data_IF_462590504722
#
_entry.id   IF_462590504722
#
_cell.length_a   1.000
_cell.length_b   1.000
_cell.length_c   1.000
_cell.angle_alpha   90.00
_cell.angle_beta   90.00
_cell.angle_gamma   90.00
#
_symmetry.space_group_name_H-M   'P 1'
#
loop_
_entity.id
_entity.type
_entity.pdbx_description
1 polymer ?
#
# COMPACT_ATOMS: atom_id res chain seq x y z
N UNK A 1 -32.55 28.46 46.26
CA UNK A 1 -32.10 29.39 45.83
C UNK A 1 -30.46 29.08 45.47
N UNK A 2 -30.88 27.86 44.08
CA UNK A 2 -29.61 27.35 43.97
C UNK A 2 -28.96 27.93 42.68
N UNK A 3 -28.44 28.74 42.09
CA UNK A 3 -28.20 29.17 41.21
C UNK A 3 -27.09 28.69 40.57
N UNK A 4 -27.63 28.08 39.30
CA UNK A 4 -27.15 27.23 38.25
C UNK A 4 -26.49 28.34 36.98
N UNK A 5 -24.77 28.43 37.66
CA UNK A 5 -24.12 28.74 36.60
C UNK A 5 -24.53 28.15 35.29
N UNK A 6 -24.61 29.26 33.93
CA UNK A 6 -24.47 28.95 32.89
C UNK A 6 -23.23 28.90 32.76
N UNK A 7 -22.50 27.86 32.09
CA UNK A 7 -21.04 27.60 31.09
C UNK A 7 -21.64 28.57 29.95
N UNK A 8 -21.24 30.14 29.83
CA UNK A 8 -21.13 30.89 28.55
C UNK A 8 -20.24 30.23 27.49
N UNK A 9 -20.80 28.95 26.74
CA UNK A 9 -19.85 29.08 25.60
C UNK A 9 -19.28 30.01 25.48
N UNK A 10 -17.90 30.69 25.48
CA UNK A 10 -17.70 31.94 24.33
C UNK A 10 -17.70 31.33 23.03
N UNK A 11 -18.64 32.43 22.38
CA UNK A 11 -18.48 31.47 20.95
C UNK A 11 -17.73 32.86 20.38
N UNK A 12 -16.51 32.21 19.36
CA UNK A 12 -15.24 33.15 19.65
C UNK A 12 -15.84 33.71 18.11
N UNK A 13 -16.05 34.76 18.23
CA UNK A 13 -16.33 35.71 16.94
C UNK A 13 -15.44 36.44 16.70
N UNK A 14 -14.15 36.07 16.68
CA UNK A 14 -12.75 36.35 15.44
C UNK A 14 -12.92 35.82 14.61
N UNK A 15 -12.21 36.43 13.29
CA UNK A 15 -11.64 35.69 12.19
C UNK A 15 -11.18 34.41 12.20
N UNK A 16 -11.70 33.69 11.46
CA UNK A 16 -11.07 32.15 11.61
C UNK A 16 -9.60 32.10 10.68
N UNK A 17 -8.69 31.62 11.41
CA UNK A 17 -7.57 31.31 11.25
C UNK A 17 -7.60 30.90 9.72
N UNK A 18 -6.35 31.17 8.80
CA UNK A 18 -6.04 30.28 7.57
C UNK A 18 -5.51 29.34 7.62
N UNK A 19 -5.33 28.39 6.71
CA UNK A 19 -4.69 26.97 6.79
C UNK A 19 -3.59 27.00 6.95
N UNK A 20 -2.54 27.88 6.60
CA UNK A 20 -0.78 28.28 6.44
C UNK A 20 -1.06 28.27 8.27
N UNK A 21 -1.95 29.20 8.94
CA UNK A 21 -1.71 29.87 10.26
C UNK A 21 -2.04 28.08 10.90
N UNK A 22 -3.45 27.71 10.66
CA UNK A 22 -3.96 26.34 11.85
C UNK A 22 -2.90 25.62 11.79
N UNK A 23 -2.69 25.19 10.35
CA UNK A 23 -2.37 23.74 10.27
C UNK A 23 -0.64 24.28 9.33
N UNK A 24 0.39 24.28 9.51
CA UNK A 24 1.55 24.43 8.78
C UNK A 24 2.16 23.08 7.82
N UNK A 25 1.99 22.25 9.02
CA UNK A 25 2.08 21.09 8.35
C UNK A 25 1.14 20.33 7.15
N UNK A 26 -0.07 20.57 7.34
CA UNK A 26 -0.92 20.57 6.27
C UNK A 26 -0.17 21.98 5.29
N UNK A 27 0.03 23.02 5.20
CA UNK A 27 0.23 23.77 3.99
C UNK A 27 1.71 23.76 3.55
N UNK A 28 2.38 22.33 4.23
CA UNK A 28 3.68 22.56 3.83
C UNK A 28 3.29 21.29 2.52
N UNK A 29 2.44 20.76 2.62
CA UNK A 29 1.65 19.77 1.72
C UNK A 29 1.02 20.24 0.37
N UNK A 30 0.94 21.79 0.64
CA UNK A 30 0.05 21.92 -0.50
C UNK A 30 0.81 22.57 -2.00
N UNK A 31 0.01 21.76 -2.91
CA UNK A 31 0.96 21.76 -4.17
C UNK A 31 0.65 23.28 -4.88
N UNK A 32 1.67 24.21 -4.98
CA UNK A 32 1.14 25.29 -4.83
C UNK A 32 1.71 25.51 -6.40
N UNK A 33 1.73 25.07 -7.92
CA UNK A 33 1.36 25.07 -9.15
C UNK A 33 -0.21 24.74 -9.04
N UNK A 34 -0.45 23.61 -8.96
CA UNK A 34 -1.92 23.65 -9.47
C UNK A 34 -3.27 24.06 -8.68
N UNK A 35 -2.57 24.58 -7.66
CA UNK A 35 -4.19 25.52 -7.36
C UNK A 35 -3.87 27.13 -7.23
N UNK A 36 -2.89 27.75 -8.04
CA UNK A 36 -2.65 28.70 -8.26
C UNK A 36 -4.01 29.47 -8.98
N UNK A 37 -4.21 30.74 -8.71
CA UNK A 37 -3.71 31.51 -8.01
C UNK A 37 -3.83 31.36 -6.21
N UNK A 38 -4.57 30.15 -5.70
CA UNK A 38 -5.11 29.93 -4.49
C UNK A 38 -4.15 29.41 -3.31
N UNK A 39 -3.93 30.31 -2.89
CA UNK A 39 -2.59 29.99 -1.71
C UNK A 39 -3.43 29.50 -0.58
N UNK A 40 -2.27 28.43 0.42
CA UNK A 40 -2.80 28.27 1.76
C UNK A 40 -2.88 29.29 3.21
N UNK A 41 -2.52 30.33 2.39
CA UNK A 41 -3.60 31.77 3.44
C UNK A 41 -4.50 32.06 2.95
N UNK A 42 -4.90 31.94 1.77
CA UNK A 42 -6.55 32.44 1.35
C UNK A 42 -7.33 31.46 1.68
N UNK A 43 -7.43 30.63 2.43
CA UNK A 43 -8.36 29.25 2.71
C UNK A 43 -8.43 29.17 4.23
N UNK A 44 -9.79 28.57 4.57
CA UNK A 44 -9.34 28.12 6.37
C UNK A 44 -9.83 26.80 6.48
N UNK A 45 -8.71 26.36 7.52
CA UNK A 45 -9.58 24.74 7.57
C UNK A 45 -10.56 24.34 7.61
N UNK A 46 -11.64 24.94 7.68
CA UNK A 46 -13.41 24.31 7.98
C UNK A 46 -13.90 24.30 6.06
N UNK A 47 -13.47 24.50 5.33
CA UNK A 47 -13.83 24.82 3.73
C UNK A 47 -13.67 23.60 3.44
N UNK A 48 -14.74 23.16 2.66
CA UNK A 48 -14.82 21.74 1.86
C UNK A 48 -14.42 21.84 0.63
N UNK A 49 -13.70 22.40 0.40
CA UNK A 49 -12.96 22.61 -1.32
C UNK A 49 -11.82 21.68 -1.54
N UNK A 50 -11.72 21.08 -2.47
CA UNK A 50 -10.77 20.11 -3.24
C UNK A 50 -9.93 20.52 -3.71
N UNK A 51 -8.72 20.84 -3.77
CA UNK A 51 -7.32 21.30 -3.97
C UNK A 51 -6.06 19.94 -3.98
N UNK A 52 -5.48 20.55 -4.45
CA UNK A 52 -4.01 19.49 -4.80
C UNK A 52 -3.00 19.31 -3.43
N UNK A 53 -2.34 18.62 -3.14
CA UNK A 53 -2.09 17.75 -2.26
C UNK A 53 -0.54 17.11 -2.94
N UNK A 54 0.81 17.51 -1.95
CA UNK A 54 1.93 16.88 -2.73
C UNK A 54 2.40 16.54 -1.50
N UNK A 55 2.04 14.48 -0.95
CA UNK A 55 2.78 14.11 0.13
C UNK A 55 4.65 14.25 0.31
N UNK A 56 4.71 13.67 1.66
CA UNK A 56 6.36 13.72 1.24
C UNK A 56 6.91 12.96 0.51
N UNK A 57 6.20 12.07 0.35
CA UNK A 57 6.61 10.92 -0.60
C UNK A 57 6.70 11.50 -2.35
N UNK A 58 6.09 12.51 -3.07
CA UNK A 58 6.33 13.45 -3.77
C UNK A 58 4.90 13.04 -4.84
N UNK A 59 3.91 12.48 -3.89
CA UNK A 59 2.56 11.84 -4.94
C UNK A 59 1.90 13.59 -4.97
N UNK A 60 1.32 13.25 -5.94
CA UNK A 60 0.32 14.62 -6.47
C UNK A 60 -0.92 13.91 -6.31
N UNK A 61 -2.15 14.22 -5.01
CA UNK A 61 -3.72 14.06 -5.22
C UNK A 61 -4.50 15.29 -4.64
N UNK A 62 -5.49 15.43 -5.06
CA UNK A 62 -6.47 15.82 -4.72
C UNK A 62 -6.96 15.21 -3.17
N UNK A 63 -7.87 16.31 -2.33
CA UNK A 63 -8.69 16.03 -1.26
C UNK A 63 -9.04 16.96 -0.80
N UNK A 64 -9.82 17.28 -0.10
CA UNK A 64 -10.79 18.30 0.30
C UNK A 64 -9.69 18.96 1.92
N UNK A 65 -9.82 19.81 1.67
CA UNK A 65 -9.18 20.85 3.06
C UNK A 65 -9.33 20.22 4.37
N UNK A 66 -11.24 20.53 4.69
CA UNK A 66 -11.59 20.18 5.42
C UNK A 66 -11.53 18.64 6.15
N UNK A 67 -11.48 17.95 5.47
CA UNK A 67 -10.87 15.92 4.93
C UNK A 67 -10.12 15.85 5.50
N UNK A 68 -8.70 17.07 5.42
CA UNK A 68 -7.11 17.10 5.54
C UNK A 68 -7.16 17.19 7.11
N UNK A 69 -7.99 18.06 7.29
CA UNK A 69 -8.03 18.31 8.55
C UNK A 69 -8.58 17.58 9.78
N UNK A 70 -9.77 17.30 9.41
CA UNK A 70 -10.42 16.46 10.40
C UNK A 70 -10.10 14.73 10.79
N UNK A 71 -9.97 14.58 9.52
CA UNK A 71 -10.11 13.10 9.42
C UNK A 71 -8.07 12.73 9.18
N UNK A 72 -7.13 13.47 8.99
CA UNK A 72 -6.06 13.70 8.79
C UNK A 72 -5.78 12.56 7.48
N UNK A 73 -6.78 12.76 6.65
CA UNK A 73 -6.95 12.18 5.11
C UNK A 73 -5.46 12.28 3.98
N UNK A 74 -4.67 11.25 4.34
CA UNK A 74 -3.45 11.52 3.38
C UNK A 74 -3.48 10.87 2.48
N UNK A 75 -2.14 11.20 1.47
CA UNK A 75 -2.08 10.26 0.31
C UNK A 75 -3.11 9.25 -0.09
N UNK A 76 -3.81 9.10 -0.95
CA UNK A 76 -4.42 7.94 -1.02
C UNK A 76 -3.39 6.51 -1.86
N UNK A 77 -2.17 7.00 -2.83
CA UNK A 77 -1.56 5.94 -2.99
C UNK A 77 -0.78 5.56 -1.83
N UNK A 78 -0.01 6.47 -1.11
CA UNK A 78 0.58 5.59 0.50
C UNK A 78 0.01 5.12 1.12
N UNK A 79 -1.54 5.28 1.09
CA UNK A 79 -2.34 4.07 2.08
C UNK A 79 -2.93 2.81 1.00
N UNK A 80 -2.66 2.42 -0.12
CA UNK A 80 -3.22 1.63 -0.79
C UNK A 80 -4.36 1.92 -0.99
N UNK A 81 -5.54 2.99 -1.13
CA UNK A 81 -6.72 3.23 -1.99
C UNK A 81 -6.85 3.49 -3.21
N UNK A 82 -5.67 3.84 -3.45
CA UNK A 82 -5.52 4.27 -5.18
C UNK A 82 -3.99 3.86 -5.34
N UNK A 83 -4.14 3.53 -6.88
CA UNK A 83 -2.93 2.07 -7.61
C UNK A 83 -2.60 3.74 -8.35
N UNK A 84 -1.05 3.62 -7.90
CA UNK A 84 -0.06 4.42 -8.81
C UNK A 84 0.99 3.56 -9.53
N UNK A 85 1.07 3.00 -11.08
CA UNK A 85 1.92 2.54 -11.43
C UNK A 85 3.50 3.13 -10.59
N UNK A 86 4.54 1.88 -11.05
CA UNK A 86 5.92 1.88 -10.15
C UNK A 86 5.76 2.34 -9.07
N UNK A 87 4.73 2.44 -8.38
CA UNK A 87 4.76 2.61 -6.83
C UNK A 87 3.77 1.38 -6.19
N UNK A 88 3.38 1.21 -5.94
CA UNK A 88 2.04 0.61 -5.02
C UNK A 88 1.14 -0.49 -6.41
N UNK A 89 1.41 -0.69 -7.32
CA UNK A 89 1.03 -2.24 -8.09
C UNK A 89 1.32 -2.72 -7.75
N UNK A 90 0.56 -3.99 -8.37
CA UNK A 90 1.35 -5.36 -8.29
C UNK A 90 2.71 -5.70 -8.97
N UNK A 91 2.55 -5.57 -10.31
CA UNK A 91 4.16 -5.62 -10.73
C UNK A 91 5.18 -5.19 -10.18
N UNK A 92 5.16 -3.64 -9.41
CA UNK A 92 5.93 -3.12 -9.10
C UNK A 92 6.60 -3.52 -7.38
N UNK A 93 5.11 -4.27 -6.77
CA UNK A 93 5.71 -4.55 -5.53
C UNK A 93 5.65 -6.19 -5.10
N UNK A 94 5.33 -6.73 -6.28
CA UNK A 94 4.85 -7.95 -5.97
C UNK A 94 5.36 -9.00 -7.49
N UNK A 95 6.42 -8.68 -8.49
CA UNK A 95 6.21 -8.96 -9.75
C UNK A 95 6.43 -11.01 -9.73
N UNK A 96 6.34 -11.56 -8.61
CA UNK A 96 6.06 -13.21 -8.75
C UNK A 96 4.58 -13.38 -8.75
N UNK A 97 3.91 -12.41 -8.04
CA UNK A 97 2.36 -12.66 -8.06
C UNK A 97 1.96 -12.56 -9.35
N UNK A 98 2.54 -11.27 -10.50
CA UNK A 98 2.00 -11.11 -11.09
C UNK A 98 2.46 -11.71 -12.91
N UNK A 99 3.76 -12.84 -12.12
CA UNK A 99 3.70 -13.85 -13.41
C UNK A 99 2.43 -15.13 -12.77
N UNK A 100 2.47 -14.93 -11.86
CA UNK A 100 1.20 -16.04 -11.73
C UNK A 100 -0.58 -15.26 -12.18
N UNK A 101 -0.13 -14.32 -12.80
CA UNK A 101 -2.48 -13.42 -12.93
C UNK A 101 -2.00 -14.57 -14.16
N UNK A 102 -3.89 -14.83 -13.95
CA UNK A 102 -4.18 -15.32 -14.65
C UNK A 102 -4.58 -14.02 -16.18
N UNK A 103 -4.72 -15.04 -17.03
CA UNK A 103 -4.00 -14.30 -18.79
C UNK A 103 -5.96 -13.76 -18.89
N UNK A 104 -7.02 -14.27 -19.04
CA UNK A 104 -7.82 -14.07 -19.23
C UNK A 104 -9.22 -13.96 -18.48
N UNK A 105 -8.96 -14.11 -17.44
CA UNK A 105 -10.22 -14.35 -15.99
C UNK A 105 -10.36 -13.41 -15.37
N UNK A 106 -9.17 -12.70 -15.32
CA UNK A 106 -9.58 -11.08 -14.58
C UNK A 106 -9.89 -10.16 -15.31
N UNK A 107 -11.10 -10.24 -16.45
CA UNK A 107 -11.28 -9.17 -17.18
C UNK A 107 -10.32 -8.10 -17.69
N UNK A 108 -10.51 -6.95 -18.13
CA UNK A 108 -9.27 -5.91 -18.60
C UNK A 108 -8.44 -5.54 -17.61
N UNK A 109 -8.61 -6.00 -16.41
CA UNK A 109 -7.53 -5.51 -15.11
C UNK A 109 -6.23 -6.21 -15.19
N UNK A 110 -5.22 -5.50 -15.43
CA UNK A 110 -3.85 -5.71 -15.33
C UNK A 110 -3.12 -5.80 -14.69
N UNK A 111 -1.95 -6.72 -13.52
CA UNK A 111 -1.50 -6.31 -12.69
C UNK A 111 -1.06 -5.04 -12.39
N UNK A 112 -0.52 -4.32 -13.37
CA UNK A 112 -0.15 -2.47 -13.25
C UNK A 112 -1.06 -1.94 -12.64
N UNK A 113 -2.44 -2.27 -12.76
CA UNK A 113 -3.56 -1.36 -12.64
C UNK A 113 -4.30 -2.13 -11.20
N UNK A 114 -3.68 -2.84 -10.35
CA UNK A 114 -4.26 -3.40 -9.04
C UNK A 114 -3.20 -3.23 -7.68
N UNK A 115 -3.75 -3.46 -6.24
CA UNK A 115 -2.75 -3.07 -5.44
C UNK A 115 -2.79 -4.60 -4.80
N UNK A 116 -1.27 -5.41 -4.71
CA UNK A 116 -1.16 -6.62 -4.51
C UNK A 116 -2.51 -6.98 -3.09
N UNK A 117 -2.33 -5.81 -1.98
CA UNK A 117 -3.28 -6.12 -0.83
C UNK A 117 -4.26 -5.99 -0.72
N UNK A 118 -4.95 -6.09 -1.54
CA UNK A 118 -6.77 -5.88 -2.05
C UNK A 118 -6.86 -6.91 -1.26
N UNK A 119 -8.28 -6.66 -0.59
CA UNK A 119 -9.18 -7.75 -0.25
C UNK A 119 -10.33 -7.68 -1.53
N UNK A 120 -9.97 -8.21 -2.54
CA UNK A 120 -10.15 -8.50 -3.86
C UNK A 120 -10.00 -10.36 -4.28
N UNK A 121 -10.86 -10.77 -4.81
CA UNK A 121 -10.55 -12.29 -5.04
C UNK A 121 -10.27 -12.06 -7.06
N UNK A 122 -9.23 -12.57 -7.20
CA UNK A 122 -8.73 -12.94 -8.62
C UNK A 122 -8.41 -14.31 -8.83
N UNK A 123 -8.13 -14.06 -9.98
CA UNK A 123 -7.82 -15.65 -10.77
C UNK A 123 -6.22 -15.48 -10.71
N UNK A 124 -6.06 -16.60 -10.23
CA UNK A 124 -4.32 -16.66 -10.26
C UNK A 124 -4.15 -18.19 -11.11
N UNK A 125 -2.94 -17.97 -12.49
CA UNK A 125 -1.94 -19.45 -12.78
C UNK A 125 -1.12 -19.96 -12.37
N UNK A 126 -1.07 -21.25 -12.26
CA UNK A 126 0.76 -21.12 -11.43
C UNK A 126 1.53 -21.96 -12.70
N UNK A 127 3.40 -22.22 -12.59
CA UNK A 127 3.78 -22.55 -13.67
C UNK A 127 3.31 -24.14 -13.97
N UNK A 128 2.70 -24.48 -12.88
CA UNK A 128 2.22 -26.10 -13.43
C UNK A 128 0.92 -26.18 -13.78
N UNK A 129 0.48 -25.45 -14.27
CA UNK A 129 -1.15 -24.79 -14.94
C UNK A 129 -2.32 -24.83 -13.78
N UNK A 130 -2.06 -24.80 -12.98
CA UNK A 130 -3.31 -24.76 -11.92
C UNK A 130 -3.89 -23.49 -11.88
N UNK A 131 -5.39 -23.47 -12.41
CA UNK A 131 -6.01 -22.09 -12.15
C UNK A 131 -7.05 -22.00 -10.58
N UNK A 132 -6.73 -21.00 -9.92
CA UNK A 132 -8.03 -20.63 -9.01
C UNK A 132 -7.69 -19.68 -8.56
N UNK A 133 -8.87 -19.49 -7.65
CA UNK A 133 -9.27 -17.91 -7.34
C UNK A 133 -8.77 -17.92 -5.81
N UNK A 134 -7.89 -16.39 -5.34
CA UNK A 134 -7.88 -16.60 -4.43
C UNK A 134 -7.58 -14.51 -4.43
N UNK A 135 -8.16 -14.39 -2.83
CA UNK A 135 -7.74 -12.94 -2.14
C UNK A 135 -6.50 -12.29 -2.56
N UNK A 136 -6.41 -11.56 -3.20
CA UNK A 136 -4.99 -10.97 -3.87
C UNK A 136 -4.07 -10.57 -2.24
N UNK A 137 -4.82 -10.09 -1.21
CA UNK A 137 -4.02 -10.41 0.06
C UNK A 137 -3.90 -10.95 1.00
N UNK A 138 -4.59 -12.43 0.64
CA UNK A 138 -3.41 -13.80 1.04
C UNK A 138 -2.97 -14.15 0.56
N UNK A 139 -2.36 -13.62 -0.94
CA UNK A 139 -1.16 -14.00 -1.54
C UNK A 139 -0.17 -13.15 -1.46
N UNK A 140 -0.47 -11.69 -1.56
CA UNK A 140 0.89 -10.33 -0.39
C UNK A 140 1.14 -10.33 0.59
N UNK A 141 0.34 -11.28 1.08
CA UNK A 141 0.35 -10.92 2.51
C UNK A 141 1.66 -12.10 3.00
N UNK A 142 2.15 -11.78 4.63
CA UNK A 142 3.41 -12.60 4.88
C UNK A 142 3.36 -13.95 4.58
N UNK A 143 2.11 -15.22 4.90
CA UNK A 143 2.01 -15.92 5.03
C UNK A 143 2.16 -16.36 3.40
N UNK A 144 2.17 -15.75 2.82
CA UNK A 144 2.59 -16.01 0.16
C UNK A 144 1.64 -16.71 0.45
N UNK A 145 0.38 -17.04 0.53
CA UNK A 145 -0.47 -18.52 0.20
C UNK A 145 -0.38 -18.78 -1.24
N UNK A 146 0.00 -19.81 -1.69
CA UNK A 146 0.36 -20.01 -2.97
C UNK A 146 -0.68 -20.92 -3.62
N UNK A 147 -0.59 -21.92 -5.01
CA UNK A 147 -1.38 -22.40 -5.34
C UNK A 147 -1.67 -23.76 -4.55
N UNK A 148 -3.18 -24.00 -4.18
CA UNK A 148 -3.47 -24.89 -3.06
C UNK A 148 -3.74 -26.56 -3.58
N UNK A 149 -3.50 -26.71 -4.99
CA UNK A 149 -3.37 -27.72 -5.73
C UNK A 149 -1.67 -27.90 -5.48
N UNK A 150 -0.39 -27.35 -5.85
CA UNK A 150 0.68 -27.46 -5.38
C UNK A 150 0.76 -27.61 -4.07
N UNK A 151 0.04 -27.13 -3.30
CA UNK A 151 0.57 -27.13 -1.57
C UNK A 151 -0.47 -28.44 -1.24
N UNK A 152 -0.79 -29.22 -2.22
CA UNK A 152 -1.95 -30.44 -1.36
C UNK A 152 -2.97 -29.73 -0.52
N UNK A 153 -3.65 -28.90 -0.54
CA UNK A 153 -4.83 -28.37 -0.13
C UNK A 153 -5.96 -28.43 -1.00
N UNK A 154 -5.68 -29.26 -2.38
CA UNK A 154 -6.81 -29.15 -3.15
C UNK A 154 -6.20 -30.76 -4.12
N UNK A 155 -7.33 -31.30 -4.55
CA UNK A 155 -6.74 -32.57 -5.25
C UNK A 155 -7.09 -31.78 -6.89
N UNK A 156 -5.96 -32.70 -7.29
CA UNK A 156 -6.14 -32.15 -9.05
C UNK A 156 -6.72 -33.78 -9.37
N UNK A 157 -7.60 -33.23 -10.13
CA UNK A 157 -8.38 -34.63 -11.13
C UNK A 157 -7.65 -35.07 -11.95
N UNK A 158 -7.91 -36.66 -12.17
CA UNK A 158 -7.23 -37.94 -12.35
C UNK A 158 -5.23 -37.84 -12.63
N UNK A 159 -5.02 -37.06 -11.23
CA UNK A 159 -3.35 -36.60 -10.79
C UNK A 159 -3.30 -36.94 -9.28
N UNK A 160 -3.97 -36.56 -8.33
CA UNK A 160 -3.72 -36.87 -6.73
C UNK A 160 -5.13 -36.57 -5.89
N UNK A 161 -6.21 -37.11 -6.89
CA UNK A 161 -7.48 -37.20 -6.24
C UNK A 161 -7.74 -38.98 -5.60
N UNK A 162 -8.50 -39.22 -4.85
CA UNK A 162 -8.76 -40.29 -4.17
C UNK A 162 -9.15 -41.25 -5.64
N UNK A 163 -9.79 -40.98 -6.52
CA UNK A 163 -10.14 -41.99 -7.41
C UNK A 163 -8.94 -42.56 -8.18
N UNK A 164 -7.81 -41.24 -8.10
CA UNK A 164 -6.74 -41.91 -9.22
C UNK A 164 -5.69 -42.13 -8.54
N UNK A 165 -5.63 -42.04 -6.70
CA UNK A 165 -4.32 -42.59 -6.13
C UNK A 165 -4.75 -43.49 -5.00
N UNK A 166 -6.07 -43.92 -5.00
CA UNK A 166 -6.59 -44.87 -3.58
C UNK A 166 -8.05 -45.11 -4.04
N UNK A 167 -8.01 -45.88 -5.05
CA UNK A 167 -9.57 -46.56 -5.75
C UNK A 167 -10.33 -47.52 -4.82
N UNK A 168 -9.42 -47.74 -4.17
CA UNK A 168 -10.01 -48.89 -3.05
C UNK A 168 -10.60 -48.25 -1.80
N UNK A 169 -10.30 -47.04 -1.26
CA UNK A 169 -11.01 -45.84 -0.45
C UNK A 169 -11.92 -45.37 -1.17
N UNK A 170 -11.87 -44.77 -2.64
CA UNK A 170 -12.90 -44.13 -3.41
C UNK A 170 -14.09 -45.69 -3.83
N UNK A 171 -14.02 -46.45 -3.28
CA UNK A 171 -15.02 -47.41 -3.66
C UNK A 171 -15.89 -47.65 -2.53
N UNK A 172 -15.19 -47.31 -1.43
CA UNK A 172 -15.71 -47.38 -0.09
C UNK A 172 -16.69 -46.14 0.27
N UNK A 173 -17.10 -45.07 -0.58
CA UNK A 173 -17.33 -43.93 -0.73
C UNK A 173 -18.89 -43.91 -0.91
N UNK A 174 -19.44 -43.58 0.64
CA UNK A 174 -21.17 -43.74 1.19
C UNK A 174 -21.63 -42.48 0.22
N UNK A 175 -22.02 -42.58 -1.06
CA UNK A 175 -22.69 -41.76 -2.00
C UNK A 175 -23.65 -40.99 -1.28
N UNK A 176 -24.70 -41.67 -0.39
CA UNK A 176 -25.95 -41.04 -0.19
C UNK A 176 -26.09 -40.50 1.14
N UNK A 177 -24.89 -40.54 1.97
CA UNK A 177 -24.43 -39.88 3.70
C UNK A 177 -23.56 -38.43 2.86
N UNK A 178 -23.09 -38.82 2.10
CA UNK A 178 -21.85 -37.84 1.99
C UNK A 178 -22.49 -36.47 0.02
N UNK A 179 -23.62 -36.48 0.50
CA UNK A 179 -24.49 -35.63 -0.48
C UNK A 179 -23.16 -34.29 -0.96
N UNK A 180 -23.11 -34.15 -2.10
CA UNK A 180 -22.18 -32.63 -2.55
C UNK A 180 -21.31 -32.40 -2.50
N UNK A 181 -21.06 -34.13 -1.63
CA UNK A 181 -18.81 -33.98 -2.15
C UNK A 181 -18.71 -35.51 -3.18
N UNK A 182 -17.81 -35.27 -3.73
CA UNK A 182 -17.05 -36.13 -4.52
C UNK A 182 -15.82 -36.70 -4.04
N UNK A 183 -15.43 -38.16 -4.23
CA UNK A 183 -14.14 -38.38 -3.78
C UNK A 183 -13.04 -37.86 -4.82
N UNK A 184 -13.12 -37.34 -5.98
CA UNK A 184 -12.71 -36.87 -7.40
C UNK A 184 -11.86 -35.05 -6.92
N UNK A 185 -12.51 -34.46 -5.63
CA UNK A 185 -12.25 -33.44 -5.17
C UNK A 185 -11.57 -33.73 -3.51
N UNK A 186 -11.62 -34.71 -3.49
CA UNK A 186 -10.46 -35.16 -2.09
C UNK A 186 -9.08 -35.91 -2.33
N UNK A 187 -8.39 -35.73 -1.81
CA UNK A 187 -7.20 -36.16 -1.97
C UNK A 187 -6.25 -37.15 -0.18
N UNK A 188 -5.53 -37.95 0.13
CA UNK A 188 -5.03 -38.28 1.07
C UNK A 188 -4.66 -37.31 2.06
N UNK A 189 -4.69 -37.27 3.09
CA UNK A 189 -3.62 -36.31 4.15
C UNK A 189 -2.60 -36.39 3.97
N UNK A 190 -1.70 -36.42 3.20
CA UNK A 190 -0.47 -36.41 3.45
C UNK A 190 0.33 -35.96 4.90
N UNK A 191 0.35 -36.73 6.04
CA UNK A 191 0.75 -36.27 7.74
C UNK A 191 2.20 -35.74 7.01
N UNK A 192 2.59 -34.33 7.74
CA UNK A 192 3.75 -34.11 7.94
C UNK A 192 4.22 -33.15 6.57
N UNK A 193 3.48 -32.36 5.92
CA UNK A 193 3.73 -30.92 5.35
C UNK A 193 2.65 -29.80 5.59
N UNK A 194 3.33 -28.91 6.60
CA UNK A 194 3.17 -27.75 6.50
C UNK A 194 3.87 -26.92 5.48
N UNK A 195 3.40 -26.40 4.63
CA UNK A 195 3.99 -25.38 3.76
C UNK A 195 5.36 -25.21 2.93
N UNK A 196 4.92 -25.59 2.01
CA UNK A 196 6.34 -26.09 0.69
C UNK A 196 6.37 -24.33 0.44
N UNK A 197 7.33 -23.80 0.73
CA UNK A 197 7.24 -22.44 -0.01
C UNK A 197 8.43 -22.68 -1.45
N UNK A 198 7.69 -22.40 -2.48
CA UNK A 198 8.38 -21.93 -3.70
C UNK A 198 9.42 -21.60 -2.83
N UNK A 199 10.62 -22.13 -3.38
CA UNK A 199 12.06 -21.19 -3.18
C UNK A 199 11.92 -20.09 -3.83
N UNK A 200 11.89 -18.76 -3.33
CA UNK A 200 12.57 -17.66 -3.92
C UNK A 200 14.13 -17.83 -4.44
N UNK A 201 14.15 -17.35 -6.22
CA UNK A 201 15.30 -16.95 -6.51
C UNK A 201 15.95 -15.71 -5.89
N UNK A 202 16.78 -15.93 -5.10
CA UNK A 202 17.49 -15.27 -4.14
C UNK A 202 18.10 -13.93 -5.20
N UNK A 203 17.59 -12.72 -4.89
CA UNK A 203 18.02 -11.30 -5.38
C UNK A 203 17.72 -10.70 -3.89
N UNK A 204 18.93 -10.68 -3.47
CA UNK A 204 19.46 -10.15 -2.30
C UNK A 204 18.87 -8.82 -2.70
N UNK A 205 18.19 -8.15 -1.39
CA UNK A 205 17.50 -6.84 -1.79
C UNK A 205 18.78 -5.89 -1.39
N UNK A 206 19.24 -4.36 -1.56
CA UNK A 206 19.49 -3.62 -0.41
C UNK A 206 19.03 -2.79 0.00
N UNK A 207 19.23 -2.78 1.51
CA UNK A 207 18.08 -2.06 2.12
C UNK A 207 18.59 -0.73 1.98
N UNK A 208 17.78 0.30 1.55
CA UNK A 208 17.93 1.86 1.31
C UNK A 208 18.71 2.30 2.62
N UNK A 209 19.92 2.82 2.39
CA UNK A 209 20.66 3.28 3.52
C UNK A 209 19.70 4.55 4.00
N UNK A 210 19.75 4.68 4.96
CA UNK A 210 19.32 6.38 5.63
C UNK A 210 20.42 6.89 4.94
N UNK A 211 20.19 8.58 3.51
CA UNK A 211 21.19 9.24 3.25
C UNK A 211 21.16 10.03 4.81
N UNK A 212 22.13 10.18 5.83
CA UNK A 212 22.61 11.04 6.14
C UNK A 212 23.31 12.46 5.79
N UNK A 213 22.36 13.73 5.55
CA UNK A 213 23.57 14.78 5.04
C UNK A 213 24.54 15.08 5.59
N UNK A 214 25.62 14.87 4.74
CA UNK A 214 26.83 14.91 5.23
C UNK A 214 27.22 16.62 5.40
N UNK A 215 27.18 17.24 6.17
CA UNK A 215 27.64 18.89 6.40
C UNK A 215 29.26 18.94 6.45
N UNK A 216 29.99 18.99 5.43
CA UNK A 216 31.70 19.18 5.75
C UNK A 216 31.77 20.62 6.33
N UNK A 217 31.92 20.90 7.08
CA UNK A 217 32.24 21.96 7.97
C UNK A 217 34.19 21.43 8.05
N UNK A 218 34.93 21.55 7.48
CA UNK A 218 36.23 22.00 7.72
C UNK A 218 36.46 23.48 8.49
N UNK A 219 37.50 23.24 9.56
CA UNK A 219 37.70 24.26 10.57
C UNK A 219 39.06 24.90 9.68
N UNK A 220 39.09 26.45 9.90
CA UNK A 220 40.08 26.75 10.20
C UNK A 220 40.05 28.16 10.71
N UNK A 221 40.90 27.95 11.69
CA UNK A 221 41.79 28.72 13.06
C UNK A 221 42.77 30.24 12.82
N UNK A 222 41.69 31.10 12.93
CA UNK A 222 42.55 32.36 13.66
C UNK A 222 44.00 32.76 13.61
N UNK A 223 44.71 33.71 13.13
CA UNK A 223 44.65 35.19 13.40
C UNK A 223 45.71 35.68 12.44
N UNK A 224 46.41 36.71 13.15
CA UNK A 224 45.50 38.37 12.96
C UNK A 224 45.85 39.35 11.76
N UNK A 225 45.92 41.14 11.69
CA UNK A 225 46.17 41.87 11.55
C UNK A 225 47.31 42.44 10.99
N UNK A 226 47.62 43.35 9.87
CA UNK A 226 47.80 44.34 9.61
C UNK A 226 46.99 45.33 8.45
N UNK A 227 46.25 46.62 9.42
CA UNK A 227 47.32 47.85 9.33
C UNK A 227 47.55 48.67 7.99
N UNK A 228 47.15 49.51 7.24
CA UNK A 228 47.51 50.68 6.82
C UNK A 228 48.04 50.13 5.33
N UNK A 229 48.01 50.86 4.18
CA UNK A 229 47.78 52.70 3.65
C UNK A 229 47.04 53.24 2.58
N UNK A 230 46.89 54.36 2.28
CA UNK A 230 46.20 55.25 1.64
C UNK A 230 46.79 55.25 -0.29
N UNK A 231 46.03 55.38 -1.02
CA UNK A 231 46.65 56.25 -2.19
C UNK A 231 45.61 56.69 -3.27
N UNK A 232 45.39 57.58 -3.48
CA UNK A 232 44.63 58.24 -4.33
C UNK A 232 45.35 58.10 -5.98
N UNK A 233 45.05 58.27 -7.20
CA UNK A 233 45.20 58.77 -8.39
C UNK A 233 44.22 57.55 -9.05
N UNK A 234 43.85 57.85 -10.51
CA UNK A 234 43.60 58.74 -11.03
C UNK A 234 42.28 58.81 -11.64
#
# INVERSE_FOLDING_TARGET
MSDRSVMLRLVSTGPKPSLAEARPDLAAEWHQDLNDPLGPGAVTCGVDRKVWWTCPRGHDYQAAIYHRVRNASGCPYCADRRVLKGFNDLTTTHPYLALEWHPTRNGDRKPETVIAGANVKRWWLCSAGHEWEALSSHRAGPRRVGCPYCSGHRAERGVTDLTSTHPQLAAEWHRDRNVGLAPLTYRQAVKGRSGGAARPVTTTRPRPRRAVAETSAQDAQSAPAEYSLRASTT
#
